data_IF_407624452346
#
_entry.id   IF_407624452346
#
_cell.length_a   1.000
_cell.length_b   1.000
_cell.length_c   1.000
_cell.angle_alpha   90.00
_cell.angle_beta   90.00
_cell.angle_gamma   90.00
#
_symmetry.space_group_name_H-M   'P 1'
#
loop_
_entity.id
_entity.type
_entity.pdbx_description
1 polymer ?
#
# COMPACT_ATOMS: atom_id res chain seq x y z
N UNK A 1 -49.73 -45.13 -57.48
CA UNK A 1 -49.08 -43.85 -57.38
C UNK A 1 -49.80 -42.87 -56.58
N UNK A 2 -49.50 -42.40 -55.56
CA UNK A 2 -50.24 -41.34 -54.85
C UNK A 2 -49.12 -39.85 -55.50
N UNK A 3 -49.65 -39.25 -56.58
CA UNK A 3 -49.19 -37.79 -56.36
C UNK A 3 -49.67 -36.81 -55.91
N UNK A 4 -49.32 -36.52 -54.18
CA UNK A 4 -49.09 -36.78 -53.59
C UNK A 4 -49.01 -34.51 -54.27
N UNK A 5 -50.02 -33.70 -54.29
CA UNK A 5 -50.13 -32.55 -54.72
C UNK A 5 -49.05 -31.39 -54.20
N UNK A 6 -48.21 -30.97 -54.88
CA UNK A 6 -47.55 -30.45 -54.95
C UNK A 6 -47.22 -29.59 -52.94
N UNK A 7 -48.92 -28.72 -53.20
CA UNK A 7 -48.77 -27.61 -52.71
C UNK A 7 -49.09 -28.34 -51.03
N UNK A 8 -49.66 -29.54 -51.11
CA UNK A 8 -49.44 -29.94 -49.58
C UNK A 8 -48.16 -30.20 -49.01
N UNK A 9 -46.83 -30.77 -49.95
CA UNK A 9 -45.50 -30.83 -49.28
C UNK A 9 -45.37 -29.70 -49.27
N UNK A 10 -45.09 -28.45 -49.32
CA UNK A 10 -44.63 -27.41 -49.70
C UNK A 10 -45.87 -26.64 -48.29
N UNK A 11 -46.88 -27.07 -47.83
CA UNK A 11 -47.98 -26.39 -47.06
C UNK A 11 -47.15 -26.98 -45.92
N UNK A 12 -46.54 -28.17 -45.77
CA UNK A 12 -46.02 -29.18 -44.55
C UNK A 12 -44.79 -28.88 -44.29
N UNK A 13 -43.98 -28.46 -45.35
CA UNK A 13 -42.73 -27.89 -44.72
C UNK A 13 -42.45 -26.68 -44.44
N UNK A 14 -43.41 -25.50 -44.73
CA UNK A 14 -43.84 -24.26 -44.10
C UNK A 14 -44.41 -24.52 -42.44
N UNK A 15 -45.14 -25.18 -42.02
CA UNK A 15 -45.88 -25.56 -40.79
C UNK A 15 -44.67 -26.02 -40.13
N UNK A 16 -43.54 -27.24 -40.74
CA UNK A 16 -42.63 -28.19 -39.85
C UNK A 16 -41.77 -26.48 -39.51
N UNK A 17 -41.11 -25.63 -40.57
CA UNK A 17 -40.41 -24.72 -40.31
C UNK A 17 -40.59 -23.82 -39.44
N UNK A 18 -42.07 -22.92 -39.48
CA UNK A 18 -42.75 -22.19 -38.65
C UNK A 18 -42.64 -22.99 -37.27
N UNK A 19 -43.05 -23.90 -36.82
CA UNK A 19 -43.02 -24.68 -35.82
C UNK A 19 -41.58 -24.61 -35.04
N UNK A 20 -40.19 -24.99 -35.89
CA UNK A 20 -39.19 -24.96 -35.51
C UNK A 20 -38.80 -23.61 -34.90
N UNK A 21 -38.87 -22.77 -36.16
CA UNK A 21 -38.95 -20.91 -35.44
C UNK A 21 -39.20 -20.54 -34.05
N UNK A 22 -40.54 -21.29 -33.74
CA UNK A 22 -41.17 -20.74 -32.59
C UNK A 22 -40.48 -21.30 -31.62
N UNK A 23 -39.73 -22.36 -31.65
CA UNK A 23 -39.20 -23.25 -30.37
C UNK A 23 -37.78 -22.50 -30.24
N UNK A 24 -37.12 -22.06 -31.13
CA UNK A 24 -36.09 -21.29 -31.52
C UNK A 24 -36.48 -19.80 -30.60
N UNK A 25 -37.20 -18.94 -31.34
CA UNK A 25 -38.02 -17.34 -30.33
C UNK A 25 -38.56 -18.20 -29.31
N UNK A 26 -39.00 -18.99 -28.58
CA UNK A 26 -39.05 -19.57 -27.16
C UNK A 26 -37.95 -19.48 -26.30
N UNK A 27 -37.20 -20.41 -26.70
CA UNK A 27 -35.89 -20.45 -26.49
C UNK A 27 -35.37 -19.01 -25.69
N UNK A 28 -35.02 -18.54 -26.74
CA UNK A 28 -34.18 -16.97 -27.32
C UNK A 28 -35.24 -16.37 -26.18
N UNK A 29 -36.18 -16.42 -25.52
CA UNK A 29 -37.40 -15.54 -24.97
C UNK A 29 -36.78 -15.59 -23.17
N UNK A 30 -36.94 -16.86 -23.37
CA UNK A 30 -36.43 -17.52 -21.65
C UNK A 30 -34.65 -16.99 -21.37
N UNK A 31 -34.00 -17.32 -22.28
CA UNK A 31 -32.25 -16.37 -22.69
C UNK A 31 -32.63 -15.57 -22.33
N UNK A 32 -33.14 -14.36 -22.63
CA UNK A 32 -33.28 -12.95 -22.62
C UNK A 32 -33.78 -12.74 -21.02
N UNK A 33 -34.72 -13.00 -20.63
CA UNK A 33 -35.81 -13.25 -19.50
C UNK A 33 -34.43 -13.23 -18.21
N UNK A 34 -33.57 -14.59 -18.30
CA UNK A 34 -32.81 -14.56 -17.62
C UNK A 34 -31.64 -13.87 -17.39
N UNK A 35 -31.08 -13.06 -18.81
CA UNK A 35 -30.26 -12.08 -18.69
C UNK A 35 -30.40 -10.81 -17.90
N UNK A 36 -31.91 -10.60 -18.46
CA UNK A 36 -32.29 -9.42 -17.69
C UNK A 36 -32.76 -9.62 -15.71
N UNK A 37 -32.95 -10.61 -15.76
CA UNK A 37 -33.02 -10.70 -14.03
C UNK A 37 -31.78 -10.69 -13.54
N UNK A 38 -30.17 -11.55 -14.20
CA UNK A 38 -29.07 -11.50 -13.90
C UNK A 38 -28.32 -9.70 -13.73
N UNK A 39 -28.72 -9.39 -14.70
CA UNK A 39 -28.82 -7.54 -14.62
C UNK A 39 -29.50 -7.44 -13.77
N UNK A 40 -30.63 -7.17 -13.85
CA UNK A 40 -31.32 -6.18 -12.44
C UNK A 40 -30.63 -6.67 -10.91
N UNK A 41 -30.26 -8.19 -11.02
CA UNK A 41 -29.49 -8.50 -9.55
C UNK A 41 -28.22 -7.84 -9.30
N UNK A 42 -27.65 -7.59 -10.31
CA UNK A 42 -26.41 -6.55 -10.93
C UNK A 42 -26.21 -5.18 -10.80
N UNK A 43 -26.85 -5.16 -11.15
CA UNK A 43 -27.52 -3.64 -11.30
C UNK A 43 -28.08 -3.35 -9.73
N UNK A 44 -28.95 -4.01 -8.78
CA UNK A 44 -29.61 -3.45 -7.63
C UNK A 44 -28.13 -3.96 -6.91
N UNK A 45 -27.49 -4.65 -6.93
CA UNK A 45 -26.03 -4.83 -6.31
C UNK A 45 -25.08 -3.65 -6.50
N UNK A 46 -24.85 -3.74 -7.53
CA UNK A 46 -24.00 -1.64 -7.73
C UNK A 46 -25.03 -0.85 -6.66
N UNK A 47 -26.09 -0.81 -6.98
CA UNK A 47 -26.33 0.42 -6.10
C UNK A 47 -26.75 0.80 -4.83
N UNK A 48 -26.69 -0.36 -4.31
CA UNK A 48 -26.45 -0.76 -2.88
C UNK A 48 -25.06 -0.55 -2.49
N UNK A 49 -23.59 -1.27 -3.17
CA UNK A 49 -22.60 -0.70 -2.96
C UNK A 49 -21.79 0.80 -3.08
N UNK A 50 -22.46 1.60 -4.46
CA UNK A 50 -22.16 2.53 -4.41
C UNK A 50 -21.14 3.25 -3.12
N UNK A 51 -22.30 3.37 -2.10
CA UNK A 51 -21.94 3.87 -1.04
C UNK A 51 -21.32 3.83 -0.43
N UNK A 52 -20.96 2.29 -0.10
CA UNK A 52 -19.79 1.84 0.56
C UNK A 52 -18.30 1.89 -0.54
N UNK A 53 -18.14 1.99 -1.80
CA UNK A 53 -17.45 1.98 -2.76
C UNK A 53 -16.78 3.51 -2.46
N UNK A 54 -17.64 4.36 -2.25
CA UNK A 54 -17.42 5.83 -2.26
C UNK A 54 -16.86 6.26 -0.77
N UNK A 55 -17.09 5.77 0.14
CA UNK A 55 -16.80 5.67 1.13
C UNK A 55 -14.99 5.22 1.43
N UNK A 56 -15.15 4.18 0.97
CA UNK A 56 -13.49 3.44 1.00
C UNK A 56 -12.52 4.34 0.04
N UNK A 57 -13.14 4.73 -0.79
CA UNK A 57 -12.41 5.74 -2.14
C UNK A 57 -12.16 6.94 -1.67
N UNK A 58 -11.74 7.47 -0.41
CA UNK A 58 -11.46 8.53 0.13
C UNK A 58 -9.90 9.01 -0.61
N UNK A 59 -9.70 9.66 -0.79
CA UNK A 59 -8.53 10.58 -1.59
C UNK A 59 -7.24 10.42 -1.13
N UNK A 60 -8.00 10.09 0.60
CA UNK A 60 -6.52 10.18 1.87
C UNK A 60 -6.82 8.50 2.19
N UNK A 61 -6.74 7.66 2.12
CA UNK A 61 -6.83 6.64 2.90
C UNK A 61 -5.43 6.24 3.62
N UNK A 62 -4.62 6.57 3.25
CA UNK A 62 -3.31 6.42 4.27
C UNK A 62 -3.80 7.69 5.27
N UNK A 63 -4.26 8.39 5.42
CA UNK A 63 -5.04 9.46 6.56
C UNK A 63 -5.69 8.64 7.12
N UNK A 64 -6.98 8.02 6.98
CA UNK A 64 -8.04 7.60 7.48
C UNK A 64 -7.29 6.62 8.20
N UNK A 65 -5.83 5.67 7.83
CA UNK A 65 -5.23 4.77 8.63
C UNK A 65 -4.60 5.38 9.88
N UNK A 66 -3.78 6.53 9.58
CA UNK A 66 -3.59 7.71 10.96
C UNK A 66 -4.45 7.44 11.92
N UNK A 67 -5.61 8.17 11.61
CA UNK A 67 -6.60 8.80 12.61
C UNK A 67 -7.51 7.49 13.16
N UNK A 68 -7.29 6.37 12.53
CA UNK A 68 -7.80 4.99 13.08
C UNK A 68 -7.00 4.25 14.10
N UNK A 69 -5.39 4.76 13.71
CA UNK A 69 -4.32 3.95 14.65
C UNK A 69 -3.96 4.58 16.09
N UNK A 70 -4.73 5.89 16.08
CA UNK A 70 -4.75 6.44 17.55
C UNK A 70 -4.96 5.75 19.20
N UNK A 71 -5.48 4.75 18.49
CA UNK A 71 -5.97 3.46 19.48
C UNK A 71 -5.60 2.44 19.53
N UNK A 72 -4.54 2.11 18.78
CA UNK A 72 -3.90 0.84 17.88
C UNK A 72 -2.60 1.17 17.84
N UNK A 73 -2.27 0.81 19.27
CA UNK A 73 0.10 0.97 19.43
C UNK A 73 0.52 -0.47 19.44
N UNK A 74 -0.57 -1.71 19.61
CA UNK A 74 0.63 -2.79 19.90
C UNK A 74 0.02 -3.84 18.61
N UNK A 75 -0.62 -3.24 17.20
CA UNK A 75 -1.15 -4.01 16.29
C UNK A 75 0.10 -4.22 15.04
N UNK A 76 0.48 -5.07 14.30
CA UNK A 76 1.31 -4.36 12.96
C UNK A 76 0.02 -4.49 12.07
N UNK A 77 -1.08 -5.04 12.09
CA UNK A 77 -2.09 -4.74 10.77
C UNK A 77 -3.20 -4.50 11.56
N UNK A 78 -4.71 -3.65 11.19
CA UNK A 78 -5.61 -3.58 11.49
C UNK A 78 -7.19 -3.35 10.47
N UNK A 79 -7.81 -3.83 10.92
CA UNK A 79 -8.96 -3.49 9.49
C UNK A 79 -10.58 -2.49 9.91
N UNK A 80 -10.29 -1.48 8.89
CA UNK A 80 -11.34 -0.77 9.18
C UNK A 80 -12.71 -1.11 8.26
N UNK A 81 -13.55 -1.44 9.22
CA UNK A 81 -14.81 -1.73 9.04
C UNK A 81 -15.96 -0.68 8.22
N UNK A 82 -16.35 -0.68 7.08
CA UNK A 82 -17.64 0.30 6.39
C UNK A 82 -18.70 -0.79 6.74
N UNK A 83 -19.84 -0.34 6.98
CA UNK A 83 -21.45 -0.92 7.32
C UNK A 83 -22.22 -0.01 7.35
N UNK A 84 -23.07 -0.40 6.06
CA UNK A 84 -24.45 0.44 5.81
C UNK A 84 -25.95 -0.05 6.86
N UNK A 85 -26.09 0.94 8.00
CA UNK A 85 -27.27 0.63 8.70
C UNK A 85 -28.13 -0.20 7.89
N UNK A 86 -28.48 -0.19 7.03
CA UNK A 86 -29.91 -1.00 6.66
C UNK A 86 -29.81 -2.26 5.59
N UNK A 87 -28.08 -2.79 5.73
CA UNK A 87 -27.43 -4.21 5.28
C UNK A 87 -26.77 -4.65 5.95
N UNK A 88 -27.02 -5.61 6.90
CA UNK A 88 -25.48 -6.36 7.72
C UNK A 88 -24.84 -7.05 7.23
N UNK A 89 -25.36 -7.39 5.95
CA UNK A 89 -24.44 -8.81 4.91
C UNK A 89 -23.30 -8.41 3.98
N UNK A 90 -23.69 -7.06 3.38
CA UNK A 90 -22.50 -6.17 2.68
C UNK A 90 -21.94 -5.22 4.08
N UNK A 91 -20.01 -5.92 3.77
CA UNK A 91 -19.18 -5.41 4.79
C UNK A 91 -17.94 -5.13 3.72
N UNK A 92 -17.54 -3.36 3.81
CA UNK A 92 -16.35 -3.35 3.33
C UNK A 92 -15.32 -2.84 4.16
N UNK A 93 -13.81 -4.07 3.72
CA UNK A 93 -12.67 -3.51 4.77
C UNK A 93 -12.03 -2.85 4.23
N UNK A 94 -11.00 -2.12 4.99
CA UNK A 94 -9.77 -1.49 4.53
C UNK A 94 -8.78 -1.86 5.55
N UNK A 95 -7.87 -2.56 5.05
CA UNK A 95 -6.32 -3.40 5.71
C UNK A 95 -4.98 -1.80 6.13
N UNK A 96 -5.12 -1.29 7.35
CA UNK A 96 -3.94 -0.49 7.62
C UNK A 96 -3.12 -1.34 8.20
N UNK A 97 -1.80 -1.17 7.38
CA UNK A 97 -0.37 -1.89 8.08
C UNK A 97 0.48 -0.61 8.46
N UNK A 98 1.50 -1.24 9.37
CA UNK A 98 2.56 -0.22 10.14
C UNK A 98 3.52 -0.46 9.27
N UNK A 99 4.02 0.69 8.11
CA UNK A 99 5.42 0.93 7.39
C UNK A 99 6.47 1.55 8.23
N UNK A 100 7.77 0.90 8.44
CA UNK A 100 8.74 1.49 9.17
C UNK A 100 9.77 1.53 7.90
N UNK A 101 10.51 2.96 8.45
CA UNK A 101 11.41 3.14 7.72
C UNK A 101 12.66 1.94 7.91
N UNK A 102 12.56 1.27 9.22
CA UNK A 102 13.72 0.32 9.47
C UNK A 102 13.22 -1.01 9.73
N UNK A 103 13.94 -1.66 8.90
CA UNK A 103 14.04 -3.39 9.19
C UNK A 103 13.97 -4.35 10.07
N UNK A 104 15.81 -3.47 10.25
CA UNK A 104 16.07 -3.68 11.33
C UNK A 104 17.08 -2.84 12.09
N UNK A 105 17.51 -2.20 13.59
CA UNK A 105 18.34 -1.07 13.83
C UNK A 105 19.63 -2.15 14.11
N UNK A 106 20.61 -0.98 13.30
CA UNK A 106 22.21 -1.09 13.69
C UNK A 106 22.28 -2.07 15.27
N UNK A 107 23.36 -2.85 14.95
CA UNK A 107 24.02 -3.31 16.59
C UNK A 107 25.10 -2.25 17.11
N UNK A 108 25.58 -1.65 15.82
CA UNK A 108 27.18 -1.40 16.25
C UNK A 108 26.90 0.55 15.89
N UNK A 109 27.85 1.50 16.70
CA UNK A 109 28.09 2.69 15.58
C UNK A 109 28.37 2.67 14.60
N UNK A 110 29.20 1.98 13.85
CA UNK A 110 29.49 1.54 12.09
C UNK A 110 28.97 0.60 11.91
N UNK A 111 28.29 0.29 10.64
CA UNK A 111 27.67 -0.99 10.30
C UNK A 111 27.36 -0.86 8.58
N UNK A 112 27.55 -1.89 8.12
CA UNK A 112 28.10 -2.05 6.46
C UNK A 112 26.34 -2.80 6.12
N UNK A 113 26.02 -2.03 4.98
CA UNK A 113 24.94 -2.98 3.97
C UNK A 113 23.65 -1.72 4.35
N UNK A 114 23.07 -0.63 3.89
CA UNK A 114 22.15 0.03 4.09
C UNK A 114 20.84 -0.67 3.39
N UNK A 115 20.64 -1.35 2.36
CA UNK A 115 19.70 -2.37 2.03
C UNK A 115 19.10 -3.28 2.98
N UNK A 116 20.15 -3.78 3.66
CA UNK A 116 19.70 -4.80 4.71
C UNK A 116 18.81 -4.06 6.06
N UNK A 117 19.50 -3.14 6.24
CA UNK A 117 18.48 -1.97 7.48
C UNK A 117 17.46 -0.92 7.20
N UNK A 118 17.37 -0.97 6.00
CA UNK A 118 16.52 0.45 5.53
C UNK A 118 15.53 -0.42 4.33
N UNK A 119 14.33 0.38 4.58
CA UNK A 119 13.56 -0.26 3.00
C UNK A 119 12.75 1.29 2.23
N UNK A 120 12.85 1.57 1.68
CA UNK A 120 12.29 2.81 0.60
C UNK A 120 12.13 4.21 1.38
N UNK A 121 13.77 4.47 1.62
CA UNK A 121 14.38 5.82 2.33
C UNK A 121 13.53 6.77 1.91
N UNK A 122 13.62 7.16 0.21
CA UNK A 122 12.63 8.17 -0.46
C UNK A 122 11.68 8.67 0.36
N UNK A 123 10.61 7.40 0.35
CA UNK A 123 9.30 7.84 1.01
C UNK A 123 9.23 8.87 2.11
N UNK A 124 10.47 8.51 2.96
CA UNK A 124 10.26 9.33 4.21
C UNK A 124 11.09 10.57 4.39
N UNK A 125 11.16 11.09 3.52
CA UNK A 125 11.99 12.34 3.55
C UNK A 125 13.41 12.69 4.44
N UNK A 126 14.43 11.82 4.44
CA UNK A 126 15.54 12.01 5.00
C UNK A 126 16.35 13.32 4.90
N UNK A 127 16.97 13.79 5.97
CA UNK A 127 17.80 14.98 5.89
C UNK A 127 18.68 15.05 4.48
N UNK A 128 19.30 15.74 3.97
CA UNK A 128 20.16 15.95 3.37
C UNK A 128 20.93 16.62 3.49
N UNK A 129 22.57 16.58 3.19
CA UNK A 129 23.69 17.69 3.11
C UNK A 129 23.20 19.07 2.37
N UNK A 130 23.67 20.19 2.96
CA UNK A 130 24.32 20.66 3.55
C UNK A 130 23.27 20.77 5.66
N UNK A 131 23.34 20.33 6.18
CA UNK A 131 22.45 20.89 7.53
C UNK A 131 22.38 21.92 7.92
N UNK A 132 21.43 22.48 8.25
CA UNK A 132 21.03 23.62 9.12
C UNK A 132 21.20 23.70 10.80
N UNK A 133 21.74 24.44 11.44
CA UNK A 133 21.80 24.41 12.81
C UNK A 133 20.49 23.63 13.46
N UNK A 134 19.23 23.93 12.75
CA UNK A 134 18.05 23.40 13.63
C UNK A 134 18.58 22.02 13.53
N UNK A 135 18.93 21.26 12.18
CA UNK A 135 19.08 19.69 12.31
C UNK A 135 19.84 19.20 12.79
N UNK A 136 20.98 19.74 13.59
CA UNK A 136 21.48 19.45 14.68
C UNK A 136 20.71 19.12 16.35
N UNK A 137 19.99 19.57 16.09
CA UNK A 137 19.61 19.66 17.43
C UNK A 137 18.25 18.69 17.54
N UNK A 138 17.68 18.24 16.45
CA UNK A 138 16.86 17.21 16.05
C UNK A 138 17.36 15.82 16.16
N UNK A 139 16.62 14.84 16.48
CA UNK A 139 16.86 13.14 16.08
C UNK A 139 16.51 13.09 14.47
N UNK A 140 17.28 12.74 13.50
CA UNK A 140 17.00 12.79 12.50
C UNK A 140 17.96 11.35 12.03
N UNK A 141 17.24 10.89 10.48
CA UNK A 141 18.06 10.36 9.90
C UNK A 141 18.52 10.64 8.74
N UNK A 142 19.74 11.18 8.35
CA UNK A 142 20.51 11.59 7.43
C UNK A 142 20.47 10.51 6.18
N UNK A 143 20.35 10.82 4.96
CA UNK A 143 20.50 9.87 3.52
C UNK A 143 21.51 10.63 2.95
N UNK A 144 22.59 9.63 2.32
CA UNK A 144 23.52 10.35 1.05
C UNK A 144 23.57 9.18 0.50
N UNK A 145 23.05 9.65 -0.92
CA UNK A 145 23.47 8.82 -1.66
C UNK A 145 24.83 8.90 -2.71
N UNK A 146 25.18 9.47 -2.58
CA UNK A 146 26.47 10.02 -3.87
C UNK A 146 27.65 10.43 -2.89
N UNK A 147 28.58 10.36 -3.05
CA UNK A 147 29.88 10.77 -2.57
C UNK A 147 30.09 11.86 -1.98
N UNK A 148 29.88 12.27 -0.30
CA UNK A 148 29.95 13.11 0.11
C UNK A 148 31.17 13.60 1.13
N UNK A 149 31.27 15.10 1.08
CA UNK A 149 32.13 16.02 2.65
C UNK A 149 31.10 15.93 3.20
N UNK A 150 30.74 15.99 4.71
CA UNK A 150 30.49 16.53 5.92
C UNK A 150 31.37 16.93 6.57
N UNK A 151 31.24 18.48 6.76
CA UNK A 151 31.75 18.66 7.57
C UNK A 151 30.74 19.52 9.16
N UNK A 152 31.23 18.36 9.92
CA UNK A 152 30.04 18.66 11.30
C UNK A 152 30.56 20.10 11.86
N UNK A 153 29.70 21.08 12.38
CA UNK A 153 29.51 21.85 12.91
C UNK A 153 29.36 21.80 14.33
N UNK A 154 28.32 20.59 14.95
CA UNK A 154 27.63 20.24 15.76
C UNK A 154 27.99 18.85 16.19
N UNK A 155 27.64 17.98 17.42
CA UNK A 155 26.55 17.20 16.99
C UNK A 155 26.07 16.79 17.22
N UNK A 156 26.06 15.80 16.40
CA UNK A 156 24.54 14.92 15.63
C UNK A 156 23.88 13.46 16.02
N UNK A 157 22.58 13.46 16.41
CA UNK A 157 21.95 12.88 17.00
C UNK A 157 20.77 12.01 16.11
N UNK A 158 21.50 10.88 15.33
CA UNK A 158 20.82 9.99 14.50
C UNK A 158 21.32 8.94 13.78
N UNK A 159 20.69 8.53 13.00
CA UNK A 159 21.40 7.24 12.05
C UNK A 159 21.62 7.59 10.49
N UNK A 160 22.95 7.70 10.34
CA UNK A 160 23.35 8.12 8.80
C UNK A 160 23.41 7.09 8.20
N UNK A 161 23.45 7.23 6.37
CA UNK A 161 22.86 6.10 5.36
C UNK A 161 23.66 6.60 4.49
N UNK A 162 24.89 6.30 4.46
CA UNK A 162 25.58 6.37 2.97
C UNK A 162 25.74 5.45 2.18
N UNK A 163 24.87 5.65 1.19
CA UNK A 163 25.18 4.49 0.33
C UNK A 163 26.65 4.69 -0.62
N UNK A 164 27.17 5.85 -1.02
CA UNK A 164 28.61 5.91 -1.44
C UNK A 164 29.79 6.27 -0.32
N UNK A 165 30.98 6.40 -0.81
CA UNK A 165 31.76 7.40 -0.09
C UNK A 165 31.56 8.27 1.25
N UNK A 166 31.84 8.09 2.16
CA UNK A 166 31.41 9.46 3.11
C UNK A 166 32.64 10.16 4.08
N UNK A 167 33.00 11.12 3.54
CA UNK A 167 34.37 11.96 4.97
C UNK A 167 33.49 12.66 5.14
N UNK A 168 34.50 12.57 6.78
CA UNK A 168 33.35 13.69 7.58
C UNK A 168 34.72 14.09 8.32
N UNK A 169 34.42 15.62 8.44
CA UNK A 169 35.43 16.54 8.95
C UNK A 169 35.19 17.83 9.88
N UNK A 170 35.35 18.71 10.38
CA UNK A 170 35.36 19.44 11.48
C UNK A 170 35.05 18.82 12.80
N UNK A 171 34.79 19.55 13.64
CA UNK A 171 34.14 19.04 15.40
C UNK A 171 32.94 18.44 15.44
N UNK A 172 32.48 17.06 16.21
CA UNK A 172 31.44 16.59 16.34
C UNK A 172 31.41 15.53 16.61
N UNK A 173 30.44 14.99 17.46
CA UNK A 173 30.26 13.72 17.74
C UNK A 173 28.91 13.35 16.71
N UNK A 174 28.84 12.39 16.13
CA UNK A 174 27.66 10.92 16.03
C UNK A 174 27.38 10.47 16.98
N UNK A 175 25.79 10.75 17.60
CA UNK A 175 25.13 9.82 18.83
C UNK A 175 24.42 9.48 17.89
N UNK A 176 24.27 7.81 18.15
CA UNK A 176 23.61 6.92 17.06
C UNK A 176 24.46 5.96 16.44
N UNK A 177 24.49 5.75 15.02
CA UNK A 177 24.81 4.96 14.15
C UNK A 177 24.65 5.48 12.40
N UNK A 178 26.19 5.14 11.91
CA UNK A 178 26.45 5.17 10.78
C UNK A 178 26.62 3.86 9.75
N UNK A 179 25.27 3.44 9.21
CA UNK A 179 25.14 2.71 7.90
C UNK A 179 26.02 2.40 7.01
N UNK A 180 26.54 1.86 6.33
CA UNK A 180 27.44 2.81 5.15
C UNK A 180 27.68 1.28 3.95
N UNK A 181 27.59 1.36 2.93
CA UNK A 181 28.24 0.42 1.52
C UNK A 181 29.42 0.90 0.98
N UNK A 182 30.11 2.33 1.21
CA UNK A 182 30.92 2.72 0.57
C UNK A 182 32.40 2.70 1.71
N UNK A 183 32.85 3.62 1.83
CA UNK A 183 34.36 3.46 2.74
C UNK A 183 34.22 4.97 3.55
N UNK A 184 33.75 4.73 4.88
CA UNK A 184 33.70 6.46 6.19
C UNK A 184 34.89 6.61 6.44
N UNK A 185 35.36 7.75 6.07
CA UNK A 185 36.28 8.51 6.93
C UNK A 185 35.91 9.41 7.64
N UNK A 186 36.46 9.00 9.19
CA UNK A 186 35.98 9.93 10.42
C UNK A 186 37.53 10.83 10.31
N UNK A 187 37.54 12.02 10.44
CA UNK A 187 38.25 13.62 10.83
C UNK A 187 38.72 12.87 11.94
N UNK A 188 39.90 13.24 12.76
CA UNK A 188 40.50 12.92 13.85
C UNK A 188 39.98 13.42 15.19
N UNK A 189 39.01 14.56 15.07
CA UNK A 189 38.55 15.34 16.23
C UNK A 189 36.96 14.66 15.83
N UNK A 190 36.82 14.32 14.97
CA UNK A 190 34.97 13.41 14.83
C UNK A 190 35.08 11.90 15.71
N UNK A 191 34.06 12.09 16.34
CA UNK A 191 33.46 10.47 17.19
C UNK A 191 32.21 10.09 16.80
N UNK A 192 32.25 8.84 16.86
CA UNK A 192 31.02 8.23 16.90
C UNK A 192 30.49 7.15 17.97
N UNK A 193 29.92 7.48 18.37
CA UNK A 193 29.60 6.44 19.91
C UNK A 193 27.74 6.62 19.75
N UNK A 194 27.63 5.01 19.91
CA UNK A 194 26.56 4.52 19.98
C UNK A 194 25.34 4.35 20.82
N UNK A 195 24.23 4.97 20.27
CA UNK A 195 22.99 4.96 21.90
C UNK A 195 21.59 3.93 21.44
N UNK A 196 22.04 2.76 21.68
CA UNK A 196 20.75 2.18 21.48
C UNK A 196 19.14 2.78 21.54
N UNK A 197 19.17 3.11 22.89
CA UNK A 197 17.65 4.03 23.15
C UNK A 197 17.53 5.07 22.50
N UNK A 198 18.82 6.02 21.34
CA UNK A 198 18.42 6.57 21.13
C UNK A 198 18.00 6.41 19.20
N UNK A 199 18.53 5.23 19.11
CA UNK A 199 17.80 4.46 17.61
C UNK A 199 16.53 3.55 17.89
N UNK A 200 16.37 3.33 19.03
CA UNK A 200 14.81 2.86 19.13
C UNK A 200 13.74 4.24 18.82
N UNK A 201 13.88 5.30 19.64
CA UNK A 201 13.39 6.35 19.74
C UNK A 201 13.35 6.69 18.36
N UNK A 202 14.15 7.02 17.38
CA UNK A 202 14.26 7.01 16.07
C UNK A 202 13.70 6.54 15.42
N UNK A 203 13.42 4.87 15.53
CA UNK A 203 12.79 4.31 14.82
C UNK A 203 11.73 4.12 15.36
N UNK A 204 10.93 4.41 16.06
CA UNK A 204 9.78 4.57 16.67
C UNK A 204 9.21 5.84 16.14
N UNK A 205 9.80 6.85 15.89
CA UNK A 205 8.91 8.42 14.94
C UNK A 205 9.14 7.86 13.44
N UNK A 206 10.32 7.55 13.12
CA UNK A 206 10.28 6.57 11.48
C UNK A 206 8.73 5.58 11.64
N UNK A 207 8.10 5.63 12.12
CA UNK A 207 6.52 4.18 11.45
C UNK A 207 5.46 5.24 11.41
N UNK A 208 4.55 4.97 10.51
CA UNK A 208 3.48 5.37 9.78
C UNK A 208 2.67 4.24 9.15
N UNK A 209 1.51 4.48 9.38
CA UNK A 209 0.11 3.72 9.32
C UNK A 209 0.01 3.91 7.74
N UNK A 210 0.15 2.55 6.86
CA UNK A 210 -0.56 2.99 5.48
C UNK A 210 -1.67 2.46 5.20
N UNK A 211 -2.45 2.25 4.08
CA UNK A 211 -3.35 1.54 3.71
C UNK A 211 -2.38 0.38 2.93
N UNK A 212 -3.11 -0.81 2.76
CA UNK A 212 -2.21 -1.75 1.94
C UNK A 212 -3.29 -1.99 0.97
N UNK A 213 -2.69 -1.60 -0.49
CA UNK A 213 -2.96 -1.59 -1.60
C UNK A 213 -3.45 -2.88 -2.25
N UNK A 214 -4.38 -3.58 -2.59
CA UNK A 214 -5.56 -4.65 -3.01
C UNK A 214 -5.81 -5.24 -1.78
N UNK A 215 -6.22 -4.45 -0.70
CA UNK A 215 -6.83 -5.24 0.28
C UNK A 215 -8.61 -5.06 0.64
N UNK A 216 -8.75 -4.75 -0.77
CA UNK A 216 -10.57 -4.69 -1.17
C UNK A 216 -10.98 -5.98 -0.94
N UNK A 217 -11.80 -5.88 0.22
CA UNK A 217 -12.86 -7.51 0.21
C UNK A 217 -14.51 -7.12 0.08
N UNK A 218 -15.12 -7.23 -0.34
CA UNK A 218 -16.92 -7.49 -0.40
C UNK A 218 -17.65 -8.28 0.84
N UNK A 219 -16.97 -9.66 1.18
CA UNK A 219 -17.40 -10.70 1.69
C UNK A 219 -16.07 -10.31 3.16
N UNK A 220 -16.33 -11.19 4.29
CA UNK A 220 -15.55 -11.50 5.05
C UNK A 220 -14.60 -12.77 4.64
N UNK A 221 -12.98 -12.87 4.57
CA UNK A 221 -12.39 -13.76 4.19
C UNK A 221 -11.99 -14.94 5.73
N UNK A 222 -13.10 -15.45 5.80
CA UNK A 222 -12.65 -16.46 6.39
C UNK A 222 -11.55 -17.20 6.46
#
# INVERSE_FOLDING_TARGET
MIRMKKGLVTLWSLLILASVLCLFLWRDGEILALQRANMGERWRYLQQREPLLTQSIMPDSDELCRQAAAGQSAVSSFRIEFVLPANASQRHYLLCRRHSLFKRLPQQALQQGVADFVQNPESWQPLTLPLSKADYAQRAVLWLKTDSEWVMEADFYGIVLAEADLQIRGEGTIFGAVIHNGKVLLGERNRLVFQPHLLEKIAAEHQQWRYQAGSWHDFDPL
#
